data_IF_212860280972
#
_entry.id   IF_212860280972
#
_cell.length_a   1.000
_cell.length_b   1.000
_cell.length_c   1.000
_cell.angle_alpha   90.00
_cell.angle_beta   90.00
_cell.angle_gamma   90.00
#
_symmetry.space_group_name_H-M   'P 1'
#
loop_
_entity.id
_entity.type
_entity.pdbx_description
1 polymer ?
#
# COMPACT_ATOMS: atom_id res chain seq x y z
N UNK A 1 -61.73 19.25 -51.43
CA UNK A 1 -62.28 18.36 -50.43
C UNK A 1 -62.09 18.56 -49.01
N UNK A 2 -62.70 19.65 -48.28
CA UNK A 2 -62.04 19.85 -46.89
C UNK A 2 -63.18 18.93 -46.32
N UNK A 3 -61.80 17.96 -45.43
CA UNK A 3 -62.30 17.34 -44.58
C UNK A 3 -62.04 18.01 -43.43
N UNK A 4 -63.35 18.72 -42.67
CA UNK A 4 -63.35 18.98 -41.00
C UNK A 4 -64.15 18.39 -40.45
N UNK A 5 -62.67 17.50 -39.71
CA UNK A 5 -63.27 16.80 -38.64
C UNK A 5 -64.45 17.15 -37.54
N UNK A 6 -65.66 17.38 -37.30
CA UNK A 6 -66.12 17.82 -36.38
C UNK A 6 -66.25 16.84 -35.30
N UNK A 7 -65.01 17.61 -34.27
CA UNK A 7 -65.17 16.45 -32.80
C UNK A 7 -66.07 17.29 -32.53
N UNK A 8 -66.87 16.44 -31.77
CA UNK A 8 -67.89 16.91 -30.40
C UNK A 8 -67.86 18.10 -29.51
N UNK A 9 -67.69 19.03 -29.41
CA UNK A 9 -67.43 19.79 -28.06
C UNK A 9 -67.70 18.72 -27.15
N UNK A 10 -68.52 18.05 -26.87
CA UNK A 10 -68.85 17.49 -25.31
C UNK A 10 -67.55 16.21 -25.13
N UNK A 11 -67.28 15.89 -26.33
CA UNK A 11 -66.05 14.80 -26.65
C UNK A 11 -64.71 15.21 -26.01
N UNK A 12 -64.68 15.87 -26.66
CA UNK A 12 -63.11 17.34 -26.14
C UNK A 12 -63.31 17.21 -25.09
N UNK A 13 -64.33 18.40 -24.49
CA UNK A 13 -64.05 18.27 -22.93
C UNK A 13 -63.83 16.40 -21.63
N UNK A 14 -64.57 16.15 -21.99
CA UNK A 14 -64.62 14.99 -21.74
C UNK A 14 -63.16 13.86 -21.35
N UNK A 15 -62.58 14.52 -22.96
CA UNK A 15 -61.22 13.79 -23.17
C UNK A 15 -60.24 14.74 -21.90
N UNK A 16 -60.43 16.16 -22.36
CA UNK A 16 -59.66 17.10 -21.32
C UNK A 16 -59.18 16.67 -20.21
N UNK A 17 -60.76 16.63 -19.90
CA UNK A 17 -61.05 16.45 -18.17
C UNK A 17 -60.20 15.22 -17.93
N UNK A 18 -60.42 14.29 -18.82
CA UNK A 18 -59.73 13.01 -18.33
C UNK A 18 -58.11 13.03 -18.21
N UNK A 19 -57.72 13.96 -19.04
CA UNK A 19 -56.04 14.27 -19.37
C UNK A 19 -55.85 15.20 -17.83
N UNK A 20 -56.39 15.97 -17.84
CA UNK A 20 -56.09 16.49 -16.64
C UNK A 20 -56.32 15.78 -15.03
N UNK A 21 -56.88 14.84 -15.04
CA UNK A 21 -57.00 13.82 -13.46
C UNK A 21 -55.76 13.30 -14.10
N UNK A 22 -55.27 12.49 -14.92
CA UNK A 22 -54.43 11.91 -15.39
C UNK A 22 -52.60 12.32 -14.60
N UNK A 23 -52.85 13.93 -15.32
CA UNK A 23 -52.05 14.79 -14.91
C UNK A 23 -52.02 15.28 -13.40
N UNK A 24 -52.71 15.39 -12.81
CA UNK A 24 -53.14 15.66 -11.37
C UNK A 24 -52.43 13.97 -10.58
N UNK A 25 -52.36 13.29 -11.32
CA UNK A 25 -52.00 11.53 -10.80
C UNK A 25 -50.71 11.56 -10.92
N UNK A 26 -50.37 12.01 -12.00
CA UNK A 26 -48.81 11.97 -12.41
C UNK A 26 -47.78 12.89 -11.50
N UNK A 27 -48.79 13.70 -11.35
CA UNK A 27 -47.44 15.31 -10.76
C UNK A 27 -47.69 14.60 -8.42
N UNK A 28 -48.95 14.07 -8.34
CA UNK A 28 -48.93 13.84 -6.96
C UNK A 28 -47.33 12.62 -6.71
N UNK A 29 -47.67 11.79 -8.01
CA UNK A 29 -46.74 10.17 -7.81
C UNK A 29 -45.17 11.14 -7.87
N UNK A 30 -45.41 11.78 -9.06
CA UNK A 30 -43.96 12.91 -9.22
C UNK A 30 -43.36 13.90 -7.82
N UNK A 31 -44.49 14.07 -6.99
CA UNK A 31 -44.13 14.61 -5.54
C UNK A 31 -43.90 13.43 -4.57
N UNK A 32 -44.23 12.49 -4.43
CA UNK A 32 -43.79 11.74 -3.65
C UNK A 32 -42.75 11.30 -3.82
N UNK A 33 -42.51 10.54 -5.04
CA UNK A 33 -41.03 9.90 -5.51
C UNK A 33 -40.15 11.11 -5.28
N UNK A 34 -40.15 12.62 -5.18
CA UNK A 34 -39.58 13.28 -5.01
C UNK A 34 -38.75 13.58 -3.49
N UNK A 35 -40.18 13.31 -2.55
CA UNK A 35 -39.75 13.76 -1.31
C UNK A 35 -39.30 12.48 -1.05
N UNK A 36 -39.32 11.16 -1.02
CA UNK A 36 -38.43 10.44 -1.17
C UNK A 36 -36.97 10.09 -1.51
N UNK A 37 -36.98 10.56 -2.68
CA UNK A 37 -35.27 10.87 -3.19
C UNK A 37 -34.89 12.06 -2.35
N UNK A 38 -35.09 13.24 -1.80
CA UNK A 38 -34.61 13.71 -1.03
C UNK A 38 -34.54 13.28 0.69
N UNK A 39 -35.29 12.55 0.63
CA UNK A 39 -35.29 11.34 2.02
C UNK A 39 -33.70 11.33 2.09
N UNK A 40 -33.82 10.42 1.06
CA UNK A 40 -32.53 9.23 0.90
C UNK A 40 -31.07 10.52 0.61
N UNK A 41 -31.35 11.14 -0.02
CA UNK A 41 -30.30 12.23 -0.07
C UNK A 41 -29.43 12.68 0.99
N UNK A 42 -30.92 13.09 2.27
CA UNK A 42 -30.50 13.72 3.68
C UNK A 42 -29.64 12.36 4.48
N UNK A 43 -30.15 11.12 4.03
CA UNK A 43 -29.92 10.04 4.80
C UNK A 43 -27.97 9.68 4.43
N UNK A 44 -28.38 9.74 2.92
CA UNK A 44 -26.83 9.47 2.53
C UNK A 44 -25.91 10.01 2.85
N UNK A 45 -26.35 11.61 2.54
CA UNK A 45 -25.17 12.74 3.30
C UNK A 45 -24.99 12.43 5.02
N UNK A 46 -26.06 12.44 5.87
CA UNK A 46 -25.72 12.05 7.15
C UNK A 46 -24.57 10.69 7.73
N UNK A 47 -24.91 9.95 7.13
CA UNK A 47 -24.05 8.25 6.84
C UNK A 47 -22.66 8.68 6.55
N UNK A 48 -22.85 9.29 5.29
CA UNK A 48 -21.40 9.97 4.46
C UNK A 48 -20.27 11.31 5.76
N UNK A 49 -20.84 11.53 6.44
CA UNK A 49 -20.68 12.38 7.57
C UNK A 49 -19.80 11.85 8.90
N UNK A 50 -21.45 10.61 9.26
CA UNK A 50 -20.81 10.31 10.36
C UNK A 50 -19.48 8.80 9.43
N UNK A 51 -19.49 8.27 8.79
CA UNK A 51 -18.32 7.83 8.18
C UNK A 51 -16.95 8.36 8.04
N UNK A 52 -16.62 9.53 7.80
CA UNK A 52 -15.78 10.76 7.47
C UNK A 52 -15.16 11.23 9.06
N UNK A 53 -16.14 11.40 10.18
CA UNK A 53 -15.77 11.46 11.37
C UNK A 53 -15.35 10.27 11.83
N UNK A 54 -16.08 9.23 11.94
CA UNK A 54 -14.98 8.13 12.27
C UNK A 54 -14.08 7.35 11.83
N UNK A 55 -13.57 7.68 10.83
CA UNK A 55 -12.52 7.68 9.78
C UNK A 55 -11.53 8.54 10.72
N UNK A 56 -11.61 9.92 10.60
CA UNK A 56 -10.72 10.84 11.29
C UNK A 56 -10.14 10.62 12.84
N UNK A 57 -11.82 10.07 13.31
CA UNK A 57 -10.88 9.75 14.82
C UNK A 57 -10.35 8.64 15.11
N UNK A 58 -10.08 7.97 14.58
CA UNK A 58 -9.46 6.54 13.90
C UNK A 58 -7.95 6.61 13.24
N UNK A 59 -7.53 7.75 12.59
CA UNK A 59 -6.32 8.23 11.75
C UNK A 59 -5.84 9.22 13.01
N UNK A 60 -6.87 9.92 13.66
CA UNK A 60 -6.07 10.68 15.10
C UNK A 60 -5.59 9.84 16.31
N UNK A 61 -6.24 8.62 16.50
CA UNK A 61 -6.06 7.69 17.38
C UNK A 61 -4.88 7.18 16.88
N UNK A 62 -5.13 6.52 15.84
CA UNK A 62 -3.69 5.44 15.60
C UNK A 62 -1.91 6.30 15.41
N UNK A 63 -2.15 7.93 14.75
CA UNK A 63 -1.12 9.21 14.82
C UNK A 63 -0.33 9.40 16.70
N UNK A 64 -1.71 9.18 17.51
CA UNK A 64 -1.23 9.60 18.78
C UNK A 64 -0.91 7.95 19.48
N UNK A 65 -1.16 7.28 19.58
CA UNK A 65 -0.95 5.92 19.42
C UNK A 65 0.41 5.27 19.05
N UNK A 66 0.80 6.01 18.16
CA UNK A 66 2.45 6.00 17.78
C UNK A 66 2.93 6.93 18.13
N UNK A 67 3.20 7.99 18.80
CA UNK A 67 3.80 8.86 19.65
C UNK A 67 4.10 7.97 20.85
N UNK A 68 2.80 7.41 21.41
CA UNK A 68 2.74 6.79 22.60
C UNK A 68 3.68 5.61 22.99
N UNK A 69 3.79 4.84 21.82
CA UNK A 69 4.41 3.71 21.55
C UNK A 69 5.81 4.11 21.24
N UNK A 70 6.59 4.97 20.54
CA UNK A 70 7.59 5.56 19.97
C UNK A 70 8.79 5.52 20.90
N UNK A 71 7.98 6.44 22.47
CA UNK A 71 8.80 6.96 22.78
C UNK A 71 9.27 6.11 24.19
N UNK A 72 8.59 4.99 24.41
CA UNK A 72 9.07 3.55 25.21
C UNK A 72 10.03 2.70 24.53
N UNK A 73 9.67 2.56 23.37
CA UNK A 73 10.52 1.72 22.47
C UNK A 73 11.91 1.91 22.34
N UNK A 74 11.86 3.21 21.74
CA UNK A 74 13.24 4.24 21.87
C UNK A 74 13.97 4.21 23.11
N UNK A 75 13.09 4.44 24.38
CA UNK A 75 14.21 4.42 25.41
C UNK A 75 14.50 2.77 25.54
N UNK A 76 14.04 1.89 25.39
CA UNK A 76 14.18 0.23 25.50
C UNK A 76 15.32 0.02 24.39
N UNK A 77 15.08 0.33 22.93
CA UNK A 77 16.30 0.25 22.70
C UNK A 77 17.28 1.07 22.52
N UNK A 78 17.47 2.23 23.39
CA UNK A 78 18.65 2.95 23.85
C UNK A 78 19.63 2.43 24.66
N UNK A 79 18.76 1.68 25.70
CA UNK A 79 18.94 1.26 27.20
C UNK A 79 19.98 -0.34 26.73
N UNK A 80 19.04 -0.71 25.82
CA UNK A 80 19.88 -2.43 25.07
C UNK A 80 21.11 -1.61 24.33
N UNK A 81 21.11 -0.77 23.60
CA UNK A 81 22.63 -0.43 23.08
C UNK A 81 23.43 -0.04 24.34
N UNK A 82 23.39 0.56 25.35
CA UNK A 82 24.38 1.05 26.11
C UNK A 82 24.47 -0.62 26.84
N UNK A 83 23.72 -1.18 26.84
CA UNK A 83 23.95 -2.49 27.60
C UNK A 83 25.48 -3.58 26.57
N UNK A 84 24.70 -3.43 25.20
CA UNK A 84 25.94 -4.06 24.14
C UNK A 84 27.31 -3.33 23.82
N UNK A 85 27.10 -2.22 24.41
CA UNK A 85 27.95 -1.19 24.20
C UNK A 85 29.20 -0.80 25.27
N UNK A 86 28.80 -2.17 26.66
CA UNK A 86 29.24 -2.24 27.69
C UNK A 86 29.64 -0.69 28.30
N UNK A 87 29.08 0.31 28.16
CA UNK A 87 29.39 1.40 28.86
C UNK A 87 29.47 1.13 30.21
N UNK A 88 28.53 0.34 30.59
CA UNK A 88 28.05 0.67 32.33
C UNK A 88 29.24 -1.39 32.80
N UNK A 89 29.99 -1.74 31.99
CA UNK A 89 30.61 -3.10 32.29
C UNK A 89 30.09 -3.91 31.47
N UNK A 90 31.12 -4.89 31.30
CA UNK A 90 30.96 -5.85 31.40
C UNK A 90 29.64 -7.39 30.99
N UNK A 91 28.95 -7.88 30.34
CA UNK A 91 27.71 -8.38 30.46
C UNK A 91 28.44 -10.19 30.17
N UNK A 92 27.82 -10.93 30.78
CA UNK A 92 27.94 -12.35 30.50
C UNK A 92 27.38 -12.66 29.18
N UNK A 93 27.53 -13.69 28.75
CA UNK A 93 27.51 -14.31 27.16
C UNK A 93 25.79 -14.63 27.66
N UNK A 94 25.30 -14.74 28.70
CA UNK A 94 23.53 -15.26 28.64
C UNK A 94 23.05 -13.60 28.56
N UNK A 95 23.61 -12.85 29.66
CA UNK A 95 22.90 -11.00 29.72
C UNK A 95 23.26 -11.02 28.36
N UNK A 96 24.04 -10.88 27.24
CA UNK A 96 24.55 -10.36 25.68
C UNK A 96 23.45 -10.75 25.08
N UNK A 97 22.99 -12.16 24.95
CA UNK A 97 22.04 -13.10 24.30
C UNK A 97 21.02 -12.62 24.97
N UNK A 98 20.42 -12.53 26.06
CA UNK A 98 18.81 -11.47 26.82
C UNK A 98 18.92 -10.56 26.33
N UNK A 99 19.87 -9.20 26.20
CA UNK A 99 19.57 -8.08 25.74
C UNK A 99 19.76 -7.98 23.88
N UNK A 100 20.44 -8.30 23.40
CA UNK A 100 20.06 -8.78 21.81
C UNK A 100 18.80 -9.26 21.41
N UNK A 101 18.06 -9.89 22.25
CA UNK A 101 16.66 -10.46 22.11
C UNK A 101 15.60 -9.36 21.97
N UNK A 102 16.40 -8.25 23.64
CA UNK A 102 14.87 -7.38 23.21
C UNK A 102 15.44 -6.34 22.67
N UNK A 103 16.40 -6.02 21.99
CA UNK A 103 16.77 -5.17 21.01
C UNK A 103 15.98 -5.13 19.98
N UNK A 104 16.59 -6.38 19.65
CA UNK A 104 16.15 -6.90 18.26
C UNK A 104 14.34 -7.08 18.49
N UNK A 105 13.61 -7.39 19.60
CA UNK A 105 12.38 -7.57 19.31
C UNK A 105 11.81 -6.18 19.87
N UNK A 106 12.08 -4.96 20.40
CA UNK A 106 12.25 -3.85 20.35
C UNK A 106 12.12 -3.34 18.92
N UNK A 107 13.07 -3.28 18.05
CA UNK A 107 12.93 -3.03 16.72
C UNK A 107 11.70 -3.51 15.55
N UNK A 108 11.65 -5.08 16.25
CA UNK A 108 10.28 -5.37 15.01
C UNK A 108 9.13 -4.50 15.60
N UNK A 109 8.56 -4.60 16.72
CA UNK A 109 7.46 -3.52 17.31
C UNK A 109 7.70 -2.45 16.77
N UNK A 110 8.86 -1.61 16.97
CA UNK A 110 9.12 -0.25 16.43
C UNK A 110 8.16 -0.09 14.90
N UNK A 111 8.90 -1.17 13.71
CA UNK A 111 8.61 -1.29 12.50
C UNK A 111 7.14 -1.61 12.40
N UNK A 112 6.63 -2.48 13.19
CA UNK A 112 5.09 -2.64 13.68
C UNK A 112 4.05 -1.98 13.91
N UNK A 113 4.56 -0.72 14.18
CA UNK A 113 4.07 0.70 14.81
C UNK A 113 3.98 1.45 13.71
N UNK A 114 5.26 1.20 13.05
CA UNK A 114 4.84 2.34 11.65
C UNK A 114 3.79 2.17 10.45
N UNK A 115 4.18 0.65 10.56
CA UNK A 115 3.32 0.37 9.11
C UNK A 115 1.93 -0.18 9.43
N UNK A 116 1.73 0.16 11.06
CA UNK A 116 -0.01 0.11 10.68
C UNK A 116 0.04 1.96 10.96
N UNK A 117 0.54 2.46 11.35
CA UNK A 117 0.48 4.05 11.12
C UNK A 117 0.14 4.47 9.94
N UNK A 118 1.71 3.85 9.04
CA UNK A 118 1.02 4.65 7.34
C UNK A 118 0.28 3.66 6.81
N UNK A 119 -0.49 2.37 7.02
CA UNK A 119 -1.56 1.91 6.28
C UNK A 119 -2.83 2.89 6.97
N UNK A 120 -2.65 3.40 8.38
CA UNK A 120 -3.93 3.74 8.81
C UNK A 120 -3.92 5.86 8.06
N UNK A 121 -2.68 5.98 7.59
CA UNK A 121 -3.01 7.73 6.79
C UNK A 121 -2.97 7.21 5.54
N UNK A 122 -2.77 5.92 4.92
CA UNK A 122 -3.35 5.55 3.37
C UNK A 122 -4.73 5.77 3.72
N UNK A 123 -5.70 5.19 4.41
CA UNK A 123 -6.81 4.67 4.79
C UNK A 123 -7.60 6.15 4.63
N UNK A 124 -6.76 7.07 5.29
CA UNK A 124 -7.82 8.28 5.67
C UNK A 124 -7.64 9.06 4.67
N UNK A 125 -6.46 8.89 3.45
CA UNK A 125 -6.33 9.75 1.83
C UNK A 125 -5.13 10.99 2.57
N UNK A 126 -4.60 10.44 3.51
CA UNK A 126 -3.38 11.65 3.76
C UNK A 126 -2.44 11.19 4.20
N UNK A 127 -1.63 10.28 2.89
CA UNK A 127 -0.32 10.04 2.19
C UNK A 127 -0.17 10.57 1.17
N UNK A 128 0.80 12.02 1.34
CA UNK A 128 1.57 13.10 0.19
C UNK A 128 1.93 11.96 -0.66
N UNK A 129 1.76 12.30 -1.83
CA UNK A 129 2.89 11.50 -2.94
C UNK A 129 4.10 12.68 -3.30
N UNK A 130 5.26 12.65 -3.07
CA UNK A 130 6.18 13.62 -3.72
C UNK A 130 7.14 12.88 -4.89
N UNK A 131 6.29 13.11 -5.71
CA UNK A 131 6.79 13.03 -7.16
C UNK A 131 8.16 13.60 -7.79
N UNK A 132 9.28 13.40 -7.66
CA UNK A 132 10.89 13.97 -8.19
C UNK A 132 11.60 12.37 -9.52
N UNK A 133 12.24 13.21 -10.25
CA UNK A 133 12.99 12.33 -10.67
C UNK A 133 14.13 12.10 -10.38
N UNK A 134 14.11 10.31 -10.54
CA UNK A 134 15.71 9.76 -10.37
C UNK A 134 16.17 8.80 -11.01
N UNK A 135 17.38 8.12 -11.13
CA UNK A 135 18.28 7.17 -11.76
C UNK A 135 17.66 5.76 -10.98
N UNK A 136 17.49 4.86 -11.74
CA UNK A 136 17.33 3.21 -11.14
C UNK A 136 18.47 3.06 -10.21
N UNK A 137 19.65 3.68 -11.13
CA UNK A 137 20.83 2.83 -10.84
C UNK A 137 21.35 3.41 -8.73
N UNK A 138 20.53 4.69 -8.65
CA UNK A 138 21.15 5.73 -7.59
C UNK A 138 19.89 4.83 -6.54
N UNK A 139 18.43 4.44 -7.20
CA UNK A 139 17.71 3.53 -6.50
C UNK A 139 18.24 2.15 -5.78
N UNK A 140 18.84 1.23 -6.75
CA UNK A 140 19.42 0.16 -6.42
C UNK A 140 20.51 0.49 -5.30
N UNK A 141 21.87 1.26 -5.74
CA UNK A 141 22.88 1.60 -5.31
C UNK A 141 22.47 1.99 -3.47
N UNK A 142 21.64 2.54 -3.52
CA UNK A 142 20.70 3.18 -1.95
C UNK A 142 20.47 2.06 -1.34
N UNK A 143 19.95 0.81 -2.05
CA UNK A 143 19.11 -0.53 -1.21
C UNK A 143 20.45 -1.29 -1.03
N UNK A 144 20.92 -1.80 -2.40
CA UNK A 144 22.54 -2.22 -1.78
C UNK A 144 23.22 -1.82 -0.44
N UNK A 145 23.29 -0.43 -0.56
CA UNK A 145 24.17 -0.47 0.80
C UNK A 145 23.59 -0.50 2.12
N UNK A 146 21.92 -0.30 2.07
CA UNK A 146 21.17 -0.85 2.85
C UNK A 146 21.01 -1.98 3.54
N UNK A 147 20.97 -2.90 2.99
CA UNK A 147 20.97 -4.26 3.04
C UNK A 147 22.13 -5.18 2.53
N UNK A 148 23.74 -4.78 2.16
CA UNK A 148 24.54 -5.37 2.36
C UNK A 148 25.02 -5.37 4.05
N UNK A 149 25.12 -4.76 5.40
CA UNK A 149 25.23 -4.73 6.53
C UNK A 149 24.55 -5.83 7.43
N UNK A 150 23.20 -6.38 6.59
CA UNK A 150 22.14 -7.19 7.08
C UNK A 150 22.58 -8.25 6.68
N UNK A 151 22.72 -9.03 5.86
CA UNK A 151 23.89 -10.28 5.04
C UNK A 151 24.76 -10.94 5.87
N UNK A 152 24.00 -11.25 7.39
CA UNK A 152 24.75 -11.99 8.19
C UNK A 152 25.38 -13.58 7.83
N UNK A 153 24.18 -14.77 6.91
CA UNK A 153 23.70 -15.28 6.60
C UNK A 153 25.06 -15.82 4.96
N UNK A 154 26.05 -16.30 5.15
CA UNK A 154 26.84 -16.48 4.18
C UNK A 154 26.70 -17.43 2.91
N UNK A 155 25.76 -18.18 3.38
CA UNK A 155 25.09 -19.04 2.62
C UNK A 155 24.01 -18.39 1.57
N UNK A 156 23.36 -17.02 1.58
CA UNK A 156 22.19 -16.59 1.07
C UNK A 156 23.26 -14.60 0.17
N UNK A 157 23.17 -15.57 -1.35
CA UNK A 157 23.54 -14.02 -2.13
C UNK A 157 22.54 -12.76 -2.44
N UNK A 158 22.81 -11.89 -2.32
CA UNK A 158 21.65 -10.80 -2.74
C UNK A 158 22.61 -10.68 -3.81
N UNK A 159 21.79 -10.68 -5.03
CA UNK A 159 22.25 -9.83 -6.34
C UNK A 159 21.16 -8.80 -7.03
N UNK A 160 21.35 -7.39 -6.91
CA UNK A 160 20.80 -6.74 -8.13
C UNK A 160 21.61 -6.36 -9.54
N UNK A 161 20.40 -6.75 -9.84
CA UNK A 161 20.87 -6.92 -11.55
C UNK A 161 20.77 -5.75 -12.47
N UNK A 162 21.63 -4.83 -12.62
CA UNK A 162 21.74 -3.31 -13.21
C UNK A 162 20.62 -3.12 -14.16
N UNK A 163 19.74 -2.15 -14.19
CA UNK A 163 18.62 -2.02 -15.60
C UNK A 163 19.39 -1.32 -16.60
N UNK A 164 19.24 -2.08 -17.57
CA UNK A 164 19.90 -1.99 -18.93
C UNK A 164 18.96 -1.13 -20.00
N UNK A 165 19.65 0.33 -19.93
CA UNK A 165 18.92 1.44 -20.95
C UNK A 165 17.45 1.75 -20.52
N UNK A 166 17.01 1.90 -19.24
CA UNK A 166 16.50 2.38 -18.09
C UNK A 166 16.84 4.26 -18.16
N UNK A 167 15.16 4.59 -18.63
CA UNK A 167 15.54 6.13 -18.33
C UNK A 167 15.30 6.34 -17.09
N UNK A 168 15.41 7.41 -16.72
CA UNK A 168 14.98 8.65 -15.32
C UNK A 168 13.46 8.07 -15.15
N UNK A 169 12.83 7.76 -14.11
CA UNK A 169 11.13 8.21 -13.68
C UNK A 169 11.07 8.67 -13.04
N UNK A 170 9.89 9.44 -13.29
CA UNK A 170 9.54 10.57 -12.39
C UNK A 170 7.75 9.32 -11.21
N UNK A 171 8.46 9.42 -10.03
CA UNK A 171 7.66 8.82 -9.27
C UNK A 171 8.35 9.07 -8.05
N UNK A 172 7.29 8.66 -6.60
CA UNK A 172 7.94 8.78 -4.87
C UNK A 172 8.67 7.59 -4.81
N UNK A 173 10.02 8.12 -4.91
CA UNK A 173 11.29 7.45 -4.74
C UNK A 173 11.21 6.98 -3.20
N UNK A 174 10.73 7.50 -2.74
CA UNK A 174 10.75 7.01 -0.93
C UNK A 174 9.83 5.76 -1.00
N UNK A 175 8.59 5.86 -1.24
CA UNK A 175 7.42 4.89 -1.11
C UNK A 175 7.76 3.62 -2.04
N UNK A 176 8.47 4.02 -3.49
CA UNK A 176 8.61 2.76 -4.07
C UNK A 176 10.08 1.96 -2.96
N UNK A 177 11.06 2.57 -2.80
CA UNK A 177 12.04 1.99 -2.05
C UNK A 177 11.35 1.84 -0.80
N UNK A 178 10.19 2.06 -0.47
CA UNK A 178 9.38 1.02 0.87
C UNK A 178 9.11 -0.16 0.52
N UNK A 179 8.38 -0.25 -0.61
CA UNK A 179 8.08 -1.80 -1.20
C UNK A 179 8.67 -2.20 -1.38
N UNK A 180 10.13 -1.95 -2.24
CA UNK A 180 11.26 -3.10 -2.35
C UNK A 180 11.84 -3.40 -1.61
N UNK A 181 12.35 -2.28 0.07
CA UNK A 181 12.71 -2.89 1.13
C UNK A 181 11.70 -4.12 2.02
N UNK A 182 10.24 -4.08 1.74
CA UNK A 182 9.48 -4.65 2.29
C UNK A 182 9.89 -6.38 1.44
N UNK A 183 9.85 -6.36 -0.03
CA UNK A 183 10.01 -7.65 -0.87
C UNK A 183 11.35 -8.06 -0.71
N UNK A 184 12.09 -7.18 -0.43
CA UNK A 184 14.31 -7.70 -0.43
C UNK A 184 13.96 -8.25 1.59
N UNK A 185 13.45 -7.44 2.50
CA UNK A 185 13.26 -8.21 3.38
C UNK A 185 12.60 -9.53 3.66
N UNK A 186 11.57 -9.79 3.57
CA UNK A 186 10.84 -11.08 3.29
C UNK A 186 11.97 -11.88 2.47
N UNK A 187 12.33 -11.67 1.18
CA UNK A 187 13.10 -12.36 0.53
C UNK A 187 14.33 -13.16 1.21
N UNK A 188 14.82 -12.32 1.74
CA UNK A 188 16.34 -12.93 2.72
C UNK A 188 15.85 -13.61 4.23
N UNK A 189 14.49 -12.73 4.30
CA UNK A 189 14.08 -14.08 5.69
C UNK A 189 13.71 -15.52 5.80
N UNK A 190 12.79 -15.80 4.14
CA UNK A 190 12.44 -17.00 4.00
C UNK A 190 13.56 -17.80 3.32
N UNK A 191 14.64 -16.97 2.43
CA UNK A 191 15.58 -17.85 2.16
C UNK A 191 16.73 -18.34 2.55
N UNK A 192 16.79 -19.56 2.85
CA UNK A 192 18.00 -20.24 4.14
C UNK A 192 19.00 -20.68 3.24
N UNK A 193 19.29 -20.66 2.17
CA UNK A 193 20.44 -20.80 1.23
C UNK A 193 20.03 -20.66 0.06
N UNK A 194 20.94 -19.95 -0.65
CA UNK A 194 20.59 -19.47 -2.33
C UNK A 194 20.22 -18.11 -2.98
N UNK A 195 19.70 -17.42 -3.63
CA UNK A 195 19.61 -16.22 -3.84
C UNK A 195 18.27 -15.61 -4.11
N UNK A 196 18.74 -14.00 -3.58
CA UNK A 196 17.81 -13.14 -3.48
C UNK A 196 18.05 -12.46 -4.79
N UNK A 197 17.24 -11.99 -5.73
CA UNK A 197 17.57 -11.11 -6.87
C UNK A 197 16.54 -10.33 -7.18
N UNK A 198 17.13 -9.32 -7.32
CA UNK A 198 16.22 -7.66 -7.31
C UNK A 198 16.61 -7.25 -8.57
N UNK A 199 15.80 -7.10 -9.98
CA UNK A 199 15.88 -6.40 -11.06
C UNK A 199 14.56 -5.63 -11.27
N UNK A 200 14.81 -5.25 -12.43
CA UNK A 200 13.67 -3.91 -13.03
C UNK A 200 13.69 -4.07 -14.78
N UNK A 201 12.60 -3.74 -15.14
CA UNK A 201 12.46 -4.18 -16.54
C UNK A 201 11.48 -3.18 -17.06
N UNK A 202 11.85 -2.31 -17.92
CA UNK A 202 10.98 -1.43 -18.34
C UNK A 202 9.72 -2.05 -19.45
N UNK A 203 8.77 -1.60 -19.50
CA UNK A 203 7.15 -2.27 -20.39
C UNK A 203 7.16 -1.57 -21.53
N UNK A 204 6.37 -2.17 -22.74
CA UNK A 204 5.73 -1.36 -23.49
C UNK A 204 4.94 -0.47 -23.34
N UNK A 205 4.25 -0.32 -22.60
CA UNK A 205 3.21 0.74 -22.01
C UNK A 205 3.71 1.55 -20.70
N UNK A 206 4.73 2.31 -20.74
CA UNK A 206 5.21 2.61 -20.31
C UNK A 206 5.29 2.54 -18.73
N UNK A 207 5.44 1.53 -18.36
CA UNK A 207 5.65 1.49 -16.98
C UNK A 207 6.74 0.59 -16.99
N UNK A 208 7.36 0.77 -15.56
CA UNK A 208 8.17 -0.61 -14.87
C UNK A 208 8.02 -1.17 -13.80
N UNK A 209 8.66 -2.58 -13.91
CA UNK A 209 8.01 -3.54 -13.27
C UNK A 209 9.43 -3.83 -12.59
N UNK A 210 9.49 -3.78 -11.18
CA UNK A 210 10.26 -4.08 -10.52
C UNK A 210 10.02 -5.82 -9.40
N UNK A 211 10.65 -6.10 -9.99
CA UNK A 211 11.36 -7.80 -9.52
C UNK A 211 12.03 -7.88 -7.93
N UNK A 212 11.57 -9.13 -7.61
CA UNK A 212 12.45 -9.32 -6.18
C UNK A 212 12.18 -10.97 -6.36
N UNK A 213 12.85 -11.58 -6.62
CA UNK A 213 12.94 -12.94 -6.70
C UNK A 213 13.54 -13.68 -5.46
N UNK A 214 13.22 -14.40 -4.82
CA UNK A 214 13.93 -15.59 -4.02
C UNK A 214 13.88 -17.38 -4.36
N UNK A 215 14.90 -18.10 -3.81
CA UNK A 215 15.01 -19.59 -4.03
C UNK A 215 14.84 -19.66 -2.37
N UNK A 216 14.04 -19.53 -1.77
CA UNK A 216 13.69 -19.97 -0.79
C UNK A 216 12.65 -21.18 -0.71
N UNK A 217 11.53 -20.83 0.53
CA UNK A 217 10.33 -21.99 0.53
C UNK A 217 9.26 -21.89 0.13
N UNK A 218 9.40 -20.63 -1.03
CA UNK A 218 8.16 -20.51 -1.48
C UNK A 218 6.68 -20.56 -0.16
N UNK A 219 5.59 -20.29 -1.36
CA UNK A 219 4.18 -20.10 -0.72
C UNK A 219 2.92 -20.81 -1.34
N UNK A 220 2.56 -22.10 -0.35
CA UNK A 220 1.07 -22.45 -1.45
C UNK A 220 0.45 -21.87 -1.66
N UNK A 221 -0.70 -22.22 -3.03
CA UNK A 221 -1.16 -21.40 -3.49
C UNK A 221 -2.37 -21.36 -2.88
N UNK A 222 -2.71 -21.96 -2.28
CA UNK A 222 -4.03 -21.22 -1.30
C UNK A 222 -3.69 -20.23 -0.14
N UNK A 223 -2.44 -19.96 -0.46
CA UNK A 223 -2.31 -18.50 0.14
C UNK A 223 -2.32 -17.33 -0.32
N UNK A 224 -1.62 -17.31 -1.80
CA UNK A 224 -1.36 -16.64 -2.78
C UNK A 224 -2.30 -14.94 -2.62
N UNK A 225 -3.75 -15.56 -2.11
CA UNK A 225 -4.50 -14.34 -2.24
C UNK A 225 -4.44 -13.36 -0.66
N UNK A 226 -3.95 -14.70 0.76
CA UNK A 226 -4.41 -14.00 2.03
C UNK A 226 -3.61 -13.30 2.10
N UNK A 227 -1.75 -13.66 1.74
CA UNK A 227 -0.61 -12.71 2.21
C UNK A 227 -0.73 -11.17 1.52
N UNK A 228 -1.45 -10.95 0.82
CA UNK A 228 -1.80 -9.40 0.90
C UNK A 228 -2.52 -8.41 1.45
N UNK A 229 -3.52 -9.44 2.69
CA UNK A 229 -4.38 -8.83 3.49
C UNK A 229 -3.84 -8.59 4.67
N UNK A 230 -4.56 -7.82 5.19
CA UNK A 230 -3.94 -7.14 6.35
C UNK A 230 -3.87 -8.37 7.92
N UNK A 231 -2.55 -8.47 8.10
CA UNK A 231 -2.60 -8.74 9.42
C UNK A 231 -2.11 -10.42 9.44
N UNK A 232 -2.10 -10.64 7.80
CA UNK A 232 -2.14 -12.53 7.26
C UNK A 232 -0.83 -13.15 7.72
N UNK A 233 -0.61 -14.18 8.30
CA UNK A 233 0.86 -14.60 8.29
C UNK A 233 -0.05 -16.21 7.94
N UNK A 234 1.30 -16.78 7.02
CA UNK A 234 0.75 -18.27 6.63
C UNK A 234 1.27 -19.15 7.93
N UNK A 235 0.24 -20.38 8.02
CA UNK A 235 -0.17 -20.90 9.30
C UNK A 235 1.40 -22.45 9.03
N UNK A 236 2.81 -21.73 9.37
CA UNK A 236 3.70 -23.41 8.59
C UNK A 236 4.27 -22.94 10.12
N UNK A 237 5.02 -24.17 10.30
CA UNK A 237 5.80 -24.62 11.54
C UNK A 237 7.26 -24.03 11.28
N UNK A 238 7.70 -23.64 10.51
CA UNK A 238 8.96 -22.93 9.96
C UNK A 238 8.30 -21.21 10.31
N UNK A 239 7.35 -21.19 9.50
CA UNK A 239 7.25 -19.53 9.60
C UNK A 239 6.68 -19.09 11.00
N UNK A 240 6.11 -20.42 12.06
CA UNK A 240 6.26 -19.85 13.26
C UNK A 240 7.35 -19.30 13.72
N UNK A 241 8.43 -19.42 13.83
CA UNK A 241 9.85 -19.40 13.91
C UNK A 241 10.74 -17.86 13.26
N UNK A 242 9.68 -17.50 11.87
CA UNK A 242 10.37 -16.47 11.08
C UNK A 242 9.10 -15.67 11.58
N UNK A 243 8.95 -14.77 12.81
CA UNK A 243 8.31 -13.72 13.20
C UNK A 243 8.21 -12.49 12.27
N UNK A 244 6.88 -11.91 11.80
CA UNK A 244 6.57 -10.61 10.83
C UNK A 244 5.38 -10.09 11.31
N UNK A 245 5.30 -9.17 10.67
CA UNK A 245 4.02 -8.53 11.21
C UNK A 245 2.92 -8.25 10.35
N UNK A 246 3.07 -9.28 9.50
CA UNK A 246 1.33 -9.34 8.42
C UNK A 246 1.10 -8.29 7.86
N UNK A 247 1.60 -7.19 7.92
CA UNK A 247 1.09 -5.69 7.16
C UNK A 247 2.20 -5.20 6.38
N UNK A 248 3.45 -5.69 5.90
CA UNK A 248 4.68 -5.17 5.25
C UNK A 248 3.55 -5.39 3.61
N UNK A 249 3.41 -6.65 3.29
CA UNK A 249 2.78 -6.78 1.98
C UNK A 249 1.53 -6.12 1.68
N UNK A 250 0.76 -6.33 2.57
CA UNK A 250 -0.43 -5.13 2.51
C UNK A 250 -0.28 -3.98 2.52
N UNK A 251 0.72 -3.19 3.28
CA UNK A 251 1.55 -2.00 3.13
C UNK A 251 1.57 -1.73 1.28
N UNK A 252 2.57 -2.46 1.40
CA UNK A 252 3.06 -2.63 -0.26
C UNK A 252 2.26 -2.27 -1.53
N UNK A 253 1.20 -3.21 -1.54
CA UNK A 253 0.10 -3.27 -2.18
C UNK A 253 -0.77 -1.42 -2.65
N UNK A 254 -0.82 -1.42 -0.91
CA UNK A 254 -1.24 0.45 -0.92
C UNK A 254 -0.61 1.24 -1.53
N UNK A 255 0.61 1.29 -1.48
CA UNK A 255 1.62 2.43 -1.49
C UNK A 255 1.73 2.15 -2.98
N UNK A 256 1.89 1.06 -3.78
CA UNK A 256 1.82 0.68 -4.90
C UNK A 256 0.72 1.56 -5.60
N UNK A 257 -0.62 0.77 -5.34
CA UNK A 257 -2.12 1.87 -5.72
C UNK A 257 -1.85 3.39 -5.57
N UNK A 258 -1.34 3.75 -4.74
CA UNK A 258 -0.75 5.27 -4.93
C UNK A 258 -0.19 5.63 -5.87
N UNK A 259 0.70 4.62 -6.05
CA UNK A 259 1.70 5.20 -6.96
C UNK A 259 0.89 4.98 -8.31
N UNK A 260 -0.34 4.71 -8.33
CA UNK A 260 -1.05 4.82 -10.10
C UNK A 260 -1.17 3.17 -10.44
N UNK A 261 0.28 2.11 -9.61
CA UNK A 261 0.39 0.85 -10.38
C UNK A 261 -0.52 -0.20 -9.21
N UNK A 262 0.45 -1.69 -9.39
CA UNK A 262 0.52 -2.65 -8.79
C UNK A 262 1.19 -3.78 -8.66
N UNK A 263 0.17 -4.89 -7.80
CA UNK A 263 1.70 -5.76 -7.44
C UNK A 263 0.96 -6.82 -7.23
N UNK A 264 2.22 -8.05 -7.77
CA UNK A 264 1.63 -9.25 -8.32
C UNK A 264 2.78 -10.39 -7.48
N UNK A 265 2.72 -11.34 -7.62
CA UNK A 265 3.44 -12.45 -7.01
C UNK A 265 3.29 -13.45 -7.45
N UNK A 266 4.30 -14.52 -7.98
CA UNK A 266 4.51 -15.69 -8.46
C UNK A 266 5.33 -16.64 -7.22
N UNK A 267 4.58 -17.89 -6.78
CA UNK A 267 5.58 -18.30 -6.07
C UNK A 267 5.16 -19.96 -6.14
N UNK A 268 5.96 -20.69 -5.90
CA UNK A 268 6.07 -22.45 -5.79
C UNK A 268 6.96 -23.21 -4.57
N UNK A 269 6.05 -24.23 -3.36
CA UNK A 269 6.31 -24.20 -2.71
C UNK A 269 7.78 -24.93 -2.69
N UNK A 270 8.89 -24.98 -2.20
CA UNK A 270 10.30 -25.53 -2.47
C UNK A 270 11.09 -25.09 -3.14
N UNK A 271 10.63 -24.13 -4.55
CA UNK A 271 11.37 -23.80 -5.54
C UNK A 271 11.51 -21.86 -5.15
N UNK A 272 10.83 -21.45 -4.61
CA UNK A 272 11.19 -19.69 -4.37
C UNK A 272 10.13 -19.02 -4.43
N UNK A 273 9.98 -17.61 -4.12
CA UNK A 273 9.09 -16.41 -4.82
C UNK A 273 9.26 -15.56 -5.46
N UNK A 274 8.40 -14.70 -6.32
CA UNK A 274 8.75 -13.72 -6.72
C UNK A 274 7.63 -12.79 -6.33
N UNK A 275 8.12 -11.45 -5.68
CA UNK A 275 7.19 -9.77 -5.59
C UNK A 275 7.55 -9.50 -6.38
N UNK A 276 6.23 -8.62 -7.30
CA UNK A 276 6.61 -7.42 -8.19
C UNK A 276 5.79 -6.36 -7.63
N UNK A 277 6.06 -5.41 -8.48
CA UNK A 277 5.56 -4.14 -8.29
C UNK A 277 5.58 -3.24 -9.48
N UNK A 278 4.81 -3.37 -10.76
CA UNK A 278 4.50 -2.35 -11.57
C UNK A 278 4.10 -1.13 -11.51
N UNK A 279 4.67 0.06 -11.91
CA UNK A 279 4.21 1.36 -11.54
C UNK A 279 4.66 2.37 -12.75
N UNK A 280 3.34 3.22 -13.14
CA UNK A 280 4.00 4.22 -14.41
C UNK A 280 5.69 4.67 -14.17
N UNK A 281 6.11 4.93 -15.25
CA UNK A 281 7.44 5.54 -15.33
C UNK A 281 7.00 6.81 -15.30
N UNK A 282 6.09 7.60 -15.52
CA UNK A 282 5.85 9.63 -15.14
C UNK A 282 4.70 8.96 -14.25
N UNK A 283 4.43 9.74 -13.26
CA UNK A 283 2.98 10.38 -12.23
C UNK A 283 2.80 11.71 -13.26
N UNK A 284 1.51 12.37 -13.06
CA UNK A 284 1.16 13.17 -13.30
C UNK A 284 1.33 14.45 -12.91
N UNK A 285 1.38 15.50 -13.62
CA UNK A 285 2.41 16.69 -13.11
C UNK A 285 3.90 16.28 -13.66
N UNK A 286 4.36 15.68 -14.10
CA UNK A 286 5.59 15.44 -14.57
C UNK A 286 5.59 16.91 -15.81
N UNK A 287 6.39 17.59 -15.66
CA UNK A 287 6.97 18.10 -16.98
C UNK A 287 7.94 17.71 -18.29
N UNK A 288 7.43 17.80 -19.11
CA UNK A 288 7.67 17.49 -20.57
C UNK A 288 9.09 18.00 -20.37
N UNK A 289 10.14 17.50 -21.04
CA UNK A 289 11.61 17.55 -20.23
C UNK A 289 12.73 18.18 -19.15
N UNK A 290 12.02 17.92 -18.40
CA UNK A 290 12.95 17.95 -17.00
C UNK A 290 13.44 16.79 -17.11
N UNK A 291 14.70 16.19 -17.52
CA UNK A 291 15.54 15.52 -17.04
C UNK A 291 16.98 15.46 -16.32
N UNK A 292 17.40 14.51 -15.28
CA UNK A 292 18.48 14.88 -14.13
C UNK A 292 19.64 16.08 -14.88
N UNK A 293 19.33 16.61 -16.29
CA UNK A 293 20.49 17.21 -16.69
C UNK A 293 20.41 18.95 -16.01
N UNK A 294 19.38 19.30 -15.43
CA UNK A 294 19.54 21.05 -15.51
C UNK A 294 19.29 21.15 -13.57
N UNK A 295 19.34 20.16 -12.72
CA UNK A 295 19.88 20.38 -11.80
C UNK A 295 21.31 20.53 -11.22
N UNK A 296 22.17 21.54 -12.14
CA UNK A 296 23.76 21.44 -11.75
C UNK A 296 23.73 22.59 -12.21
N UNK A 297 23.38 23.98 -11.33
CA UNK A 297 24.14 25.00 -10.84
C UNK A 297 24.06 25.34 -9.55
#
# INVERSE_FOLDING_TARGET
>A
MTLQSDLDPVSLKAALEDKNRELASLRAELEETNRGVVALYVELDQKAEQLRQATELKSRFLSYMSHEFRTPITAIQSISRLLIDRIDGPLTEEQETQVQFIRDTSAEFAEMVNDLLDLAKIEAGRVEISPAWFDMVDLFTALRGMFKPLLTNPDVTLLFEEPRNMPAIFTDDRKLSQILRNFISNALKFTARGEVRVSAIRNSNETVTFAVSDTGMGIAPEFHYAVFQDFTQVDSPVQKRLRGTGLGLSLSKRLAELLGGSVAMQSEPGVGSMFSVTVPMSLPGAEPGASLGDASV
#
